data_IF_437328075845
#
_entry.id   IF_437328075845
#
_cell.length_a   1.000
_cell.length_b   1.000
_cell.length_c   1.000
_cell.angle_alpha   90.00
_cell.angle_beta   90.00
_cell.angle_gamma   90.00
#
_symmetry.space_group_name_H-M   'P 1'
#
loop_
_entity.id
_entity.type
_entity.pdbx_description
1 polymer ?
#
# COMPACT_ATOMS: atom_id res chain seq x y z
N UNK A 1 -11.86 -63.50 44.07
CA UNK A 1 -12.23 -61.93 43.85
C UNK A 1 -11.50 -61.25 43.77
N UNK A 2 -10.57 -60.61 42.66
CA UNK A 2 -9.31 -59.74 42.66
C UNK A 2 -9.97 -58.69 43.28
N UNK A 3 -8.49 -58.04 44.20
CA UNK A 3 -8.69 -57.01 45.21
C UNK A 3 -8.86 -55.29 44.04
N UNK A 4 -9.98 -54.60 44.04
CA UNK A 4 -10.13 -53.48 43.50
C UNK A 4 -8.76 -52.57 43.19
N UNK A 5 -8.35 -52.03 42.08
CA UNK A 5 -6.97 -52.21 41.14
C UNK A 5 -6.89 -50.33 41.89
N UNK A 6 -6.31 -49.73 42.34
CA UNK A 6 -6.24 -48.46 42.47
C UNK A 6 -5.66 -47.88 41.60
N UNK A 7 -7.04 -46.59 41.63
CA UNK A 7 -6.58 -45.50 40.99
C UNK A 7 -5.47 -44.51 41.40
N UNK A 8 -4.63 -44.02 40.12
CA UNK A 8 -3.74 -43.45 39.42
C UNK A 8 -4.07 -41.78 40.02
N UNK A 9 -3.94 -40.77 40.75
CA UNK A 9 -4.40 -39.77 40.86
C UNK A 9 -3.44 -38.79 40.00
N UNK A 10 -3.47 -37.58 39.47
CA UNK A 10 -2.81 -36.55 38.93
C UNK A 10 -1.85 -35.87 39.98
N UNK A 11 -0.51 -36.18 40.09
CA UNK A 11 -0.01 -35.24 41.10
C UNK A 11 1.46 -35.06 40.64
N UNK A 12 2.07 -33.94 41.52
CA UNK A 12 3.26 -32.81 41.48
C UNK A 12 4.37 -33.18 40.21
N UNK A 13 4.44 -34.62 40.94
CA UNK A 13 5.79 -35.29 40.21
C UNK A 13 5.34 -35.54 38.65
N UNK A 14 4.16 -35.93 38.44
CA UNK A 14 3.51 -35.92 36.71
C UNK A 14 3.36 -34.58 36.45
N UNK A 15 3.04 -33.61 37.19
CA UNK A 15 3.01 -32.33 36.38
C UNK A 15 4.25 -31.64 36.32
N UNK A 16 5.46 -32.20 36.97
CA UNK A 16 6.87 -31.65 36.71
C UNK A 16 7.29 -32.12 35.87
N UNK A 17 7.18 -33.62 35.54
CA UNK A 17 7.69 -34.17 34.16
C UNK A 17 6.78 -34.04 33.26
N UNK A 18 5.82 -34.01 33.33
CA UNK A 18 4.88 -33.50 32.06
C UNK A 18 3.94 -32.17 31.96
N UNK A 19 4.89 -30.90 31.78
CA UNK A 19 4.45 -29.47 31.88
C UNK A 19 3.07 -29.19 31.33
N UNK A 20 2.91 -29.76 30.08
CA UNK A 20 2.07 -29.06 28.94
C UNK A 20 0.68 -29.89 29.61
N UNK A 21 0.64 -31.05 30.38
CA UNK A 21 -0.65 -31.41 31.18
C UNK A 21 -1.19 -30.89 32.51
N UNK A 22 -2.32 -30.67 32.10
CA UNK A 22 -2.67 -29.70 33.32
C UNK A 22 -4.21 -30.65 33.39
N UNK A 23 -4.24 -30.79 34.90
CA UNK A 23 -5.51 -31.39 35.71
C UNK A 23 -6.69 -30.31 35.65
N UNK A 24 -8.05 -30.94 34.77
CA UNK A 24 -8.98 -29.94 34.39
C UNK A 24 -9.83 -30.09 35.95
N UNK A 25 -9.80 -29.29 36.74
CA UNK A 25 -10.13 -28.89 38.66
C UNK A 25 -11.62 -29.42 38.64
N UNK A 26 -12.08 -28.83 37.63
CA UNK A 26 -13.99 -29.32 37.65
C UNK A 26 -14.56 -31.01 37.35
N UNK A 27 -13.63 -31.69 37.21
CA UNK A 27 -14.00 -33.00 36.36
C UNK A 27 -13.77 -34.29 36.88
N UNK A 28 -12.40 -34.77 37.40
CA UNK A 28 -11.58 -35.85 38.28
C UNK A 28 -10.44 -35.61 38.65
N UNK A 29 -9.71 -35.98 39.48
CA UNK A 29 -8.07 -36.14 39.48
C UNK A 29 -7.65 -37.13 38.40
N UNK A 30 -7.93 -38.19 37.74
CA UNK A 30 -7.42 -39.16 37.25
C UNK A 30 -7.77 -38.50 35.04
N UNK A 31 -8.12 -37.54 35.10
CA UNK A 31 -8.78 -36.72 34.04
C UNK A 31 -7.30 -35.46 33.26
N UNK A 32 -6.63 -35.90 32.57
CA UNK A 32 -5.66 -34.65 32.39
C UNK A 32 -5.86 -34.10 30.86
N UNK A 33 -5.91 -32.52 30.68
CA UNK A 33 -5.83 -31.95 29.79
C UNK A 33 -4.54 -32.14 28.97
N UNK A 34 -4.41 -32.46 27.47
CA UNK A 34 -3.11 -32.34 26.78
C UNK A 34 -3.19 -30.65 26.08
N UNK A 35 -2.36 -29.98 26.49
CA UNK A 35 -1.99 -28.18 25.72
C UNK A 35 -1.47 -28.84 24.48
N UNK A 36 -0.73 -29.40 24.14
CA UNK A 36 -0.22 -29.86 22.84
C UNK A 36 -1.59 -29.99 22.05
N UNK A 37 -1.76 -31.35 22.32
CA UNK A 37 -3.30 -31.99 21.04
C UNK A 37 -4.69 -31.57 21.34
N UNK A 38 -4.49 -30.84 22.41
CA UNK A 38 -6.19 -30.41 23.05
C UNK A 38 -7.40 -31.28 23.22
N UNK A 39 -6.78 -32.56 23.89
CA UNK A 39 -7.66 -33.65 24.61
C UNK A 39 -7.42 -34.17 25.85
N UNK A 40 -8.73 -35.13 26.28
CA UNK A 40 -8.36 -35.44 27.55
C UNK A 40 -7.70 -36.96 27.56
N UNK A 41 -6.90 -37.35 28.78
CA UNK A 41 -6.30 -38.14 29.00
C UNK A 41 -6.85 -39.00 30.41
N UNK A 42 -7.45 -39.79 30.21
CA UNK A 42 -7.47 -41.00 31.22
C UNK A 42 -6.13 -41.17 32.12
N UNK A 43 -6.26 -41.09 33.18
CA UNK A 43 -4.91 -41.59 34.13
C UNK A 43 -5.79 -42.78 35.14
N UNK A 44 -6.22 -43.06 34.88
CA UNK A 44 -6.75 -43.45 36.28
C UNK A 44 -6.16 -45.17 36.32
N UNK A 45 -5.91 -45.69 35.95
CA UNK A 45 -5.62 -47.04 35.75
C UNK A 45 -4.34 -47.44 35.66
N UNK A 46 -3.43 -46.48 34.76
CA UNK A 46 -1.65 -47.11 34.70
C UNK A 46 -0.79 -45.69 34.32
N UNK A 47 -1.43 -44.60 35.62
CA UNK A 47 -0.85 -43.36 35.35
C UNK A 47 0.00 -42.83 34.24
N UNK A 48 1.56 -42.94 34.50
CA UNK A 48 2.52 -42.55 33.88
C UNK A 48 2.42 -43.40 32.18
N UNK A 49 1.97 -44.86 32.51
CA UNK A 49 1.86 -45.42 30.91
C UNK A 49 0.85 -44.74 30.13
N UNK A 50 -0.35 -44.77 30.74
CA UNK A 50 -1.16 -43.82 29.86
C UNK A 50 -0.78 -42.81 29.15
N UNK A 51 -0.12 -41.99 29.85
CA UNK A 51 0.67 -40.56 29.27
C UNK A 51 1.84 -41.15 28.18
N UNK A 52 2.75 -42.11 28.40
CA UNK A 52 3.28 -42.56 27.73
C UNK A 52 2.59 -42.73 26.20
N UNK A 53 1.40 -43.62 26.55
CA UNK A 53 0.72 -44.51 25.13
C UNK A 53 0.03 -42.69 24.73
N UNK A 54 -0.47 -42.39 25.21
CA UNK A 54 -0.90 -41.00 24.90
C UNK A 54 -0.22 -39.95 23.98
N UNK A 55 1.04 -40.30 24.02
CA UNK A 55 2.52 -39.61 23.52
C UNK A 55 2.92 -40.16 21.93
N UNK A 56 2.70 -41.35 22.26
CA UNK A 56 2.69 -42.01 20.34
C UNK A 56 1.40 -42.37 19.81
N UNK A 57 0.63 -41.82 20.49
CA UNK A 57 -0.61 -41.59 19.27
C UNK A 57 -0.57 -40.62 18.29
N UNK A 58 -1.06 -41.33 17.32
CA UNK A 58 -0.72 -40.35 15.92
C UNK A 58 -1.27 -38.64 16.24
N UNK A 59 -2.62 -38.95 16.82
CA UNK A 59 -2.77 -37.34 17.16
C UNK A 59 -2.04 -36.19 17.65
N UNK A 60 -1.08 -36.76 19.11
CA UNK A 60 -0.29 -36.22 19.90
C UNK A 60 0.91 -35.72 18.26
N UNK A 61 1.32 -36.82 18.30
CA UNK A 61 2.36 -36.62 17.19
C UNK A 61 2.14 -36.02 16.17
N UNK A 62 1.56 -35.64 15.41
CA UNK A 62 0.63 -34.95 14.81
C UNK A 62 0.92 -33.41 15.60
N UNK A 63 0.18 -33.28 16.03
CA UNK A 63 -0.33 -31.67 17.24
C UNK A 63 1.34 -31.19 17.36
N UNK A 64 2.30 -32.14 18.05
CA UNK A 64 3.45 -31.46 18.72
C UNK A 64 4.06 -31.39 17.08
N UNK A 65 4.14 -32.01 15.92
CA UNK A 65 5.03 -31.56 15.31
C UNK A 65 4.48 -30.05 14.28
N UNK A 66 3.24 -30.24 14.46
CA UNK A 66 2.18 -28.76 13.67
C UNK A 66 3.18 -27.56 14.51
N UNK A 67 2.88 -27.61 15.35
CA UNK A 67 3.70 -26.56 16.55
C UNK A 67 5.00 -26.09 16.21
N UNK A 68 6.07 -27.12 15.82
CA UNK A 68 7.00 -26.88 15.41
C UNK A 68 7.62 -26.26 14.14
N UNK A 69 6.08 -26.46 13.00
CA UNK A 69 6.62 -26.09 11.80
C UNK A 69 5.76 -24.78 12.03
N UNK A 70 5.20 -24.11 12.99
CA UNK A 70 4.35 -22.78 13.22
C UNK A 70 5.48 -22.11 13.23
N UNK A 71 5.84 -20.90 12.16
CA UNK A 71 6.36 -19.72 12.79
C UNK A 71 5.71 -18.65 13.72
N UNK A 72 6.31 -18.20 14.44
CA UNK A 72 5.91 -17.31 15.34
C UNK A 72 5.50 -16.16 14.78
N UNK A 73 4.12 -15.65 14.86
CA UNK A 73 3.43 -14.47 14.31
C UNK A 73 4.37 -13.29 14.38
N UNK A 74 5.09 -12.81 15.70
CA UNK A 74 6.17 -11.84 15.64
C UNK A 74 7.18 -11.59 14.95
N UNK A 75 7.68 -12.99 14.42
CA UNK A 75 8.79 -13.30 12.90
C UNK A 75 8.27 -12.31 11.64
N UNK A 76 7.15 -12.27 11.38
CA UNK A 76 6.39 -11.63 10.30
C UNK A 76 6.19 -10.01 10.25
N UNK A 77 6.48 -9.56 11.62
CA UNK A 77 6.33 -8.34 11.92
C UNK A 77 8.25 -7.69 12.27
N UNK A 78 8.20 -7.01 10.96
CA UNK A 78 8.99 -6.26 11.05
C UNK A 78 9.35 -5.10 12.65
N UNK A 79 10.89 -5.01 13.36
CA UNK A 79 10.95 -4.40 14.10
C UNK A 79 10.86 -2.64 13.37
N UNK A 80 10.17 -1.81 14.40
CA UNK A 80 10.19 -0.09 14.23
C UNK A 80 11.75 0.38 13.53
N UNK A 81 12.61 -0.34 14.14
CA UNK A 81 14.20 -0.28 13.52
C UNK A 81 14.53 -0.52 12.38
N UNK A 82 14.49 0.36 11.42
CA UNK A 82 15.41 -0.06 10.29
C UNK A 82 16.57 0.17 10.25
N UNK A 83 17.46 -0.90 9.47
CA UNK A 83 18.60 -1.45 9.88
C UNK A 83 19.38 -0.80 8.89
N UNK A 84 20.73 -0.29 8.62
CA UNK A 84 21.16 0.69 7.73
C UNK A 84 20.99 0.09 6.38
N UNK A 85 21.78 -1.35 6.54
CA UNK A 85 21.21 -2.41 4.80
C UNK A 85 19.31 -2.57 4.45
N UNK A 86 18.62 -2.47 5.01
CA UNK A 86 17.36 -2.07 5.21
C UNK A 86 16.84 -1.01 4.11
N UNK A 87 17.75 0.26 4.91
CA UNK A 87 17.69 1.32 4.01
C UNK A 87 18.21 1.28 2.57
N UNK A 88 19.46 1.09 2.52
CA UNK A 88 19.75 0.60 1.43
C UNK A 88 19.11 0.20 0.86
N UNK A 89 18.72 -1.07 0.94
CA UNK A 89 17.48 -2.21 -0.36
C UNK A 89 16.40 -1.33 -0.96
N UNK A 90 15.71 -0.03 0.18
CA UNK A 90 14.85 0.47 0.45
C UNK A 90 15.19 1.69 -0.89
N UNK A 91 16.32 1.98 -0.60
CA UNK A 91 17.10 3.10 -1.89
C UNK A 91 17.12 2.62 -3.01
N UNK A 92 17.76 1.50 -3.11
CA UNK A 92 18.03 0.78 -4.78
C UNK A 92 17.03 0.26 -5.38
N UNK A 93 15.54 -0.35 -4.81
CA UNK A 93 14.15 -0.07 -5.11
C UNK A 93 14.02 0.77 -5.32
N UNK A 94 13.86 2.28 -4.57
CA UNK A 94 13.17 3.06 -5.09
C UNK A 94 14.08 4.04 -5.93
N UNK A 95 15.34 4.08 -6.33
CA UNK A 95 16.04 4.34 -7.60
C UNK A 95 15.81 3.55 -9.02
N UNK A 96 15.11 2.56 -8.57
CA UNK A 96 14.99 1.08 -9.53
C UNK A 96 13.45 1.95 -10.05
N UNK A 97 12.66 2.01 -9.30
CA UNK A 97 10.99 2.98 -9.18
C UNK A 97 11.17 4.15 -9.93
N UNK A 98 11.80 4.93 -9.51
CA UNK A 98 11.90 5.72 -10.50
C UNK A 98 12.59 6.26 -11.87
N UNK A 99 13.76 4.80 -11.66
CA UNK A 99 14.16 5.09 -13.49
C UNK A 99 13.50 4.38 -14.41
N UNK A 100 12.04 3.22 -13.78
CA UNK A 100 11.06 2.43 -14.40
C UNK A 100 10.49 4.11 -15.03
N UNK A 101 9.83 4.66 -14.25
CA UNK A 101 8.62 6.05 -14.39
C UNK A 101 9.89 7.09 -15.51
N UNK A 102 10.69 7.26 -15.19
CA UNK A 102 11.68 8.40 -16.19
C UNK A 102 12.03 7.48 -17.25
N UNK A 103 12.06 6.25 -17.85
CA UNK A 103 12.30 5.85 -19.06
C UNK A 103 10.77 5.16 -19.58
N UNK A 104 9.70 5.68 -18.95
CA UNK A 104 8.60 5.01 -19.38
C UNK A 104 7.98 3.37 -19.79
N UNK A 105 8.96 2.78 -18.58
CA UNK A 105 9.29 1.32 -18.61
C UNK A 105 8.13 0.81 -18.38
N UNK A 106 7.37 -0.05 -19.14
CA UNK A 106 6.28 -1.50 -18.27
C UNK A 106 6.39 -1.96 -16.92
N UNK A 107 5.44 -1.43 -16.41
CA UNK A 107 5.19 -2.20 -14.86
C UNK A 107 5.40 -4.14 -15.26
N UNK A 108 4.75 -4.06 -16.04
CA UNK A 108 4.64 -5.66 -16.96
C UNK A 108 6.62 -6.45 -16.75
N UNK A 109 6.55 -5.63 -16.90
CA UNK A 109 8.15 -6.61 -17.14
C UNK A 109 8.80 -6.47 -16.00
N UNK A 110 9.00 -6.16 -14.96
CA UNK A 110 9.33 -5.87 -13.77
C UNK A 110 9.67 -7.25 -12.92
N UNK A 111 8.07 -8.23 -13.35
CA UNK A 111 8.03 -9.43 -12.30
C UNK A 111 9.57 -10.49 -12.88
N UNK A 112 9.86 -10.05 -14.58
CA UNK A 112 11.49 -11.01 -14.59
C UNK A 112 12.22 -9.94 -14.31
N UNK A 113 12.21 -8.62 -14.01
CA UNK A 113 13.45 -7.86 -14.27
C UNK A 113 13.91 -7.78 -12.78
N UNK A 114 12.77 -7.97 -12.01
CA UNK A 114 13.20 -8.43 -10.50
C UNK A 114 14.17 -9.68 -9.88
N UNK A 115 13.70 -10.59 -10.64
CA UNK A 115 14.50 -11.72 -10.89
C UNK A 115 15.58 -11.69 -11.20
N UNK A 116 16.26 -11.12 -12.13
CA UNK A 116 17.71 -11.19 -12.97
C UNK A 116 18.31 -10.47 -11.68
N UNK A 117 17.74 -9.05 -11.54
CA UNK A 117 18.39 -8.31 -10.64
C UNK A 117 18.74 -9.26 -9.62
N UNK A 118 17.75 -9.96 -8.79
CA UNK A 118 18.32 -10.30 -7.62
C UNK A 118 18.97 -11.58 -7.74
N UNK A 119 19.30 -12.19 -9.15
CA UNK A 119 20.85 -13.15 -9.34
C UNK A 119 21.64 -12.69 -10.06
N UNK A 120 21.97 -11.16 -10.25
CA UNK A 120 22.92 -10.75 -10.75
C UNK A 120 23.60 -9.64 -10.12
N UNK A 121 22.88 -9.08 -8.93
CA UNK A 121 23.44 -8.04 -8.15
C UNK A 121 23.00 -7.88 -6.73
N UNK A 122 21.78 -8.24 -6.47
CA UNK A 122 21.22 -7.46 -5.16
C UNK A 122 20.38 -8.82 -4.91
N UNK A 123 20.83 -9.84 -3.90
CA UNK A 123 19.83 -11.23 -3.76
C UNK A 123 19.00 -10.84 -3.15
N UNK A 124 18.84 -9.87 -2.04
CA UNK A 124 17.44 -8.91 -1.27
C UNK A 124 16.48 -8.22 -1.86
N UNK A 125 16.91 -7.88 -3.14
CA UNK A 125 15.90 -6.88 -3.90
C UNK A 125 14.39 -7.65 -3.80
N UNK A 126 13.56 -7.15 -4.00
CA UNK A 126 12.00 -7.63 -4.22
C UNK A 126 11.02 -6.34 -4.70
N UNK A 127 11.40 -5.06 -5.98
CA UNK A 127 10.63 -4.24 -6.05
C UNK A 127 10.35 -5.03 -8.00
N UNK A 128 9.45 -5.69 -7.60
CA UNK A 128 8.58 -6.36 -8.78
C UNK A 128 7.48 -5.34 -9.14
N UNK A 129 6.65 -5.59 -10.10
CA UNK A 129 5.63 -5.08 -10.41
C UNK A 129 4.87 -4.33 -9.41
N UNK A 130 4.06 -4.64 -8.50
CA UNK A 130 3.32 -4.70 -7.38
C UNK A 130 4.18 -3.52 -6.74
N UNK A 131 5.15 -3.72 -5.85
CA UNK A 131 5.97 -2.87 -4.92
C UNK A 131 6.25 -1.75 -5.76
N UNK A 132 6.90 -1.99 -6.78
CA UNK A 132 7.38 -0.99 -7.78
C UNK A 132 6.41 0.26 -7.94
N UNK A 133 4.96 -0.15 -8.31
CA UNK A 133 3.88 0.47 -8.18
C UNK A 133 3.12 1.55 -7.06
N UNK A 134 3.75 0.33 -5.98
CA UNK A 134 3.34 1.45 -4.55
C UNK A 134 4.54 2.58 -4.35
N UNK A 135 5.84 1.82 -4.36
CA UNK A 135 6.66 2.88 -4.11
C UNK A 135 6.32 4.32 -5.38
N UNK A 136 5.94 4.16 -6.22
CA UNK A 136 5.77 4.71 -7.80
C UNK A 136 4.63 6.22 -7.00
N UNK A 137 3.59 4.93 -6.58
CA UNK A 137 1.77 5.92 -6.25
C UNK A 137 2.25 6.69 -4.55
N UNK A 138 2.58 5.88 -3.33
CA UNK A 138 2.99 6.16 -2.44
C UNK A 138 4.07 6.68 -1.70
N UNK A 139 5.08 7.12 -2.58
CA UNK A 139 6.15 7.32 -2.41
C UNK A 139 6.29 8.86 -3.09
N UNK A 140 7.08 8.48 -4.57
CA UNK A 140 7.85 9.15 -5.72
C UNK A 140 6.27 10.24 -6.01
N UNK A 141 4.89 9.89 -6.19
CA UNK A 141 4.27 10.75 -6.36
C UNK A 141 3.62 12.21 -5.18
N UNK A 142 3.76 11.32 -4.06
CA UNK A 142 3.25 12.13 -2.46
C UNK A 142 4.44 13.23 -2.65
N UNK A 143 5.54 12.66 -2.93
CA UNK A 143 6.78 13.46 -2.21
C UNK A 143 6.91 14.80 -3.71
N UNK A 144 6.58 14.36 -4.98
CA UNK A 144 6.23 14.97 -5.89
C UNK A 144 5.01 16.39 -6.04
N UNK A 145 4.30 15.80 -5.23
CA UNK A 145 2.84 16.78 -5.12
C UNK A 145 3.02 17.86 -3.98
N UNK A 146 3.82 17.06 -2.71
CA UNK A 146 4.48 17.72 -1.08
C UNK A 146 5.53 19.13 -1.85
N UNK A 147 6.24 18.42 -2.59
CA UNK A 147 7.14 19.28 -3.32
C UNK A 147 6.54 20.90 -4.10
N UNK A 148 5.34 20.34 -4.99
CA UNK A 148 4.69 21.21 -5.88
C UNK A 148 4.27 22.31 -4.94
N UNK A 149 3.52 21.73 -3.79
CA UNK A 149 2.90 22.69 -2.85
C UNK A 149 3.30 23.43 -2.35
N UNK A 150 4.96 23.03 -1.82
CA UNK A 150 6.16 24.26 -1.15
C UNK A 150 5.93 25.08 -2.26
N UNK A 151 6.32 24.49 -3.83
CA UNK A 151 6.63 26.09 -4.43
C UNK A 151 6.04 26.80 -4.67
N UNK A 152 4.88 26.01 -5.07
CA UNK A 152 3.28 27.10 -5.36
C UNK A 152 2.66 28.18 -4.32
N UNK A 153 3.39 27.72 -2.31
CA UNK A 153 2.93 28.71 -1.35
C UNK A 153 4.18 29.93 -2.09
N UNK A 154 4.88 29.77 -2.41
CA UNK A 154 6.09 30.60 -2.68
C UNK A 154 6.01 31.37 -3.99
N UNK A 155 5.57 30.90 -4.58
CA UNK A 155 5.25 31.57 -5.93
C UNK A 155 4.12 32.93 -5.42
N UNK A 156 4.79 33.97 -6.00
CA UNK A 156 3.79 35.15 -5.96
C UNK A 156 2.48 34.93 -7.43
N UNK A 157 2.59 34.71 -8.29
CA UNK A 157 2.08 34.67 -9.49
C UNK A 157 2.35 33.01 -10.07
N UNK A 158 1.01 32.43 -10.80
CA UNK A 158 1.34 31.36 -11.87
C UNK A 158 0.56 31.68 -13.03
N UNK A 159 0.58 30.70 -14.21
CA UNK A 159 -0.05 30.63 -15.10
C UNK A 159 -0.24 29.46 -15.14
N UNK A 160 -1.55 29.06 -15.90
CA UNK A 160 -2.01 27.69 -16.29
C UNK A 160 -2.10 27.30 -17.46
N UNK A 161 -1.44 26.21 -17.86
CA UNK A 161 -1.59 25.84 -19.45
C UNK A 161 -2.60 24.45 -19.03
N UNK A 162 -4.00 24.16 -19.97
CA UNK A 162 -4.63 22.95 -20.33
C UNK A 162 -4.33 22.47 -21.75
N UNK A 163 -4.66 21.17 -22.22
CA UNK A 163 -4.52 20.40 -23.04
C UNK A 163 -5.47 19.64 -22.46
N UNK A 164 -6.28 19.05 -24.04
CA UNK A 164 -7.24 17.55 -24.40
C UNK A 164 -6.71 16.82 -25.18
N UNK A 165 -6.65 15.51 -24.82
CA UNK A 165 -6.30 14.46 -25.47
C UNK A 165 -7.69 13.61 -24.91
N UNK A 166 -7.71 13.34 -26.81
CA UNK A 166 -8.91 11.52 -26.12
C UNK A 166 -8.40 10.53 -26.63
N UNK A 167 -9.11 9.77 -26.04
CA UNK A 167 -8.33 8.23 -25.78
C UNK A 167 -9.94 7.81 -26.26
N UNK A 168 -10.38 7.30 -26.99
CA UNK A 168 -11.78 6.70 -27.31
C UNK A 168 -12.72 7.62 -27.14
N UNK A 169 -13.67 7.04 -26.60
CA UNK A 169 -14.95 7.74 -25.58
C UNK A 169 -14.23 9.27 -24.14
N UNK A 170 -13.05 8.38 -23.83
CA UNK A 170 -12.42 9.31 -22.68
C UNK A 170 -11.56 10.55 -22.86
N UNK A 171 -11.74 11.54 -22.39
CA UNK A 171 -11.35 12.91 -22.43
C UNK A 171 -10.21 13.32 -21.53
N UNK A 172 -8.63 12.87 -21.65
CA UNK A 172 -7.99 13.33 -20.52
C UNK A 172 -7.98 15.11 -20.75
N UNK A 173 -7.86 15.64 -19.55
CA UNK A 173 -7.54 17.44 -19.60
C UNK A 173 -6.37 17.04 -18.71
N UNK A 174 -5.26 17.54 -19.47
CA UNK A 174 -4.10 17.72 -18.26
C UNK A 174 -4.32 19.28 -17.95
N UNK A 175 -3.78 19.53 -16.47
CA UNK A 175 -3.97 21.00 -15.95
C UNK A 175 -2.72 21.06 -15.66
N UNK A 176 -1.65 21.79 -15.94
CA UNK A 176 -0.08 22.07 -15.90
C UNK A 176 0.20 23.81 -15.13
N UNK A 177 0.63 24.05 -14.26
CA UNK A 177 1.06 24.79 -13.56
C UNK A 177 2.60 25.06 -13.75
N UNK A 178 2.49 26.91 -13.97
CA UNK A 178 4.01 27.29 -14.66
C UNK A 178 3.62 28.80 -13.41
N UNK A 179 5.26 28.20 -13.30
CA UNK A 179 5.58 29.61 -12.30
C UNK A 179 7.34 29.78 -12.05
N UNK A 180 7.66 30.85 -11.44
CA UNK A 180 9.04 31.03 -11.48
C UNK A 180 9.09 30.47 -10.16
N UNK A 181 10.77 30.08 -10.00
CA UNK A 181 11.70 29.79 -8.85
C UNK A 181 12.74 30.67 -9.16
N UNK A 182 13.18 31.46 -7.98
CA UNK A 182 14.22 31.95 -7.40
C UNK A 182 15.51 31.84 -7.99
N UNK A 183 15.72 29.95 -7.54
CA UNK A 183 17.05 29.35 -7.48
C UNK A 183 16.68 28.50 -9.18
N UNK A 184 15.22 27.94 -9.29
CA UNK A 184 15.48 27.11 -10.71
C UNK A 184 15.04 27.67 -11.74
N UNK A 185 14.54 28.75 -12.07
CA UNK A 185 14.23 29.35 -13.00
C UNK A 185 12.30 29.52 -12.78
N UNK A 186 11.94 29.46 -14.47
CA UNK A 186 11.05 28.87 -15.14
C UNK A 186 10.33 27.63 -14.91
N UNK A 187 9.29 27.33 -13.82
CA UNK A 187 8.97 25.72 -13.75
C UNK A 187 7.61 25.79 -14.32
N UNK A 188 7.62 23.85 -14.59
CA UNK A 188 6.26 24.08 -15.28
C UNK A 188 6.30 22.48 -14.96
N UNK A 189 4.79 22.41 -13.98
CA UNK A 189 4.56 20.65 -13.46
C UNK A 189 3.12 20.66 -13.64
N UNK A 190 2.81 19.09 -13.87
CA UNK A 190 1.90 18.90 -13.74
C UNK A 190 0.99 19.41 -12.38
N UNK A 191 -0.09 20.03 -12.44
CA UNK A 191 -0.92 19.88 -11.49
C UNK A 191 -2.45 18.94 -11.24
N UNK A 192 -3.16 18.33 -12.43
CA UNK A 192 -4.06 17.74 -12.13
C UNK A 192 -4.26 17.38 -13.59
N UNK A 193 -4.82 15.83 -13.68
CA UNK A 193 -5.02 14.97 -14.74
C UNK A 193 -6.07 14.65 -14.46
N UNK A 194 -7.27 14.44 -15.33
CA UNK A 194 -8.44 14.26 -15.11
C UNK A 194 -9.36 14.14 -16.27
N UNK A 195 -9.93 12.59 -15.95
CA UNK A 195 -10.83 12.24 -17.30
C UNK A 195 -12.38 13.10 -17.29
N UNK A 196 -12.85 13.92 -18.08
CA UNK A 196 -14.15 14.34 -18.39
C UNK A 196 -15.16 14.18 -19.11
N UNK A 197 -16.26 13.77 -18.66
CA UNK A 197 -17.18 13.13 -19.64
C UNK A 197 -17.27 13.88 -20.88
N UNK A 198 -17.40 15.20 -21.15
CA UNK A 198 -17.61 15.82 -22.07
C UNK A 198 -16.72 17.30 -22.00
N UNK A 199 -16.74 18.31 -22.67
CA UNK A 199 -16.18 19.47 -23.17
C UNK A 199 -17.12 20.69 -23.41
N UNK A 200 -18.16 20.78 -22.58
CA UNK A 200 -18.61 21.76 -22.83
C UNK A 200 -17.57 23.10 -21.73
N UNK A 201 -17.63 24.37 -22.42
CA UNK A 201 -16.83 25.29 -21.61
C UNK A 201 -17.08 25.49 -20.48
N UNK A 202 -18.51 25.14 -19.90
CA UNK A 202 -18.72 25.24 -18.22
C UNK A 202 -18.02 24.49 -17.84
N UNK A 203 -18.32 22.77 -18.08
CA UNK A 203 -17.48 21.91 -17.51
C UNK A 203 -15.93 21.77 -17.28
N UNK A 204 -15.20 22.32 -18.31
CA UNK A 204 -13.51 22.96 -18.65
C UNK A 204 -13.68 23.55 -17.52
N UNK A 205 -14.30 25.39 -17.79
CA UNK A 205 -13.87 25.97 -16.44
C UNK A 205 -14.58 25.65 -14.95
N UNK A 206 -14.96 24.95 -14.85
CA UNK A 206 -15.39 24.27 -13.79
C UNK A 206 -14.48 23.37 -13.18
N UNK A 207 -13.76 22.85 -13.83
CA UNK A 207 -12.61 21.84 -13.44
C UNK A 207 -11.18 22.73 -12.90
N UNK A 208 -11.20 23.66 -14.00
CA UNK A 208 -10.40 24.65 -13.96
C UNK A 208 -9.93 25.36 -12.27
N UNK A 209 -11.53 26.18 -11.92
CA UNK A 209 -11.73 26.85 -11.01
C UNK A 209 -11.74 26.12 -10.12
N UNK A 210 -12.57 25.00 -10.01
CA UNK A 210 -12.47 23.97 -8.97
C UNK A 210 -10.44 23.09 -8.47
N UNK A 211 -9.93 23.37 -9.29
CA UNK A 211 -8.56 23.07 -9.37
C UNK A 211 -7.79 24.32 -8.89
N UNK A 212 -7.72 25.06 -9.25
CA UNK A 212 -7.29 26.57 -8.91
C UNK A 212 -7.57 26.65 -7.24
N UNK A 213 -8.77 26.51 -7.11
CA UNK A 213 -9.50 26.37 -5.56
C UNK A 213 -9.09 25.58 -4.65
N UNK A 214 -8.57 24.39 -5.20
CA UNK A 214 -8.09 23.38 -4.14
C UNK A 214 -6.87 23.46 -3.66
N UNK A 215 -6.02 24.03 -4.68
CA UNK A 215 -4.65 24.71 -4.48
C UNK A 215 -4.17 26.00 -3.76
N UNK A 216 -5.56 26.84 -3.51
CA UNK A 216 -4.84 28.42 -3.25
C UNK A 216 -4.65 29.18 -4.55
N UNK A 217 -4.63 28.72 -5.54
CA UNK A 217 -3.96 29.38 -7.01
C UNK A 217 -4.72 30.40 -7.26
N UNK A 218 -6.58 30.55 -7.19
CA UNK A 218 -7.28 31.32 -8.20
C UNK A 218 -6.90 32.79 -7.93
N UNK A 219 -6.73 33.67 -7.03
CA UNK A 219 -5.94 34.70 -6.76
C UNK A 219 -4.66 35.12 -7.25
N UNK A 220 -3.77 33.91 -7.76
CA UNK A 220 -2.43 33.87 -8.02
C UNK A 220 -2.33 33.79 -9.50
N UNK A 221 -3.54 33.14 -10.31
CA UNK A 221 -3.63 32.81 -11.61
C UNK A 221 -3.77 33.99 -12.08
N UNK A 222 -2.48 34.88 -12.87
CA UNK A 222 -2.45 35.68 -13.77
C UNK A 222 -2.55 35.46 -15.17
N UNK A 223 -2.74 34.27 -15.85
CA UNK A 223 -2.95 34.04 -16.96
C UNK A 223 -3.13 32.35 -17.44
N UNK A 224 -4.01 32.00 -18.25
CA UNK A 224 -4.16 30.48 -19.03
C UNK A 224 -4.12 30.80 -20.31
N UNK A 225 -3.41 29.27 -20.74
CA UNK A 225 -2.66 29.10 -22.21
C UNK A 225 -3.91 27.38 -22.45
N UNK A 226 -4.13 28.00 -23.19
CA UNK A 226 -4.88 26.86 -24.28
C UNK A 226 -4.65 26.92 -25.81
N UNK A 227 -5.22 25.57 -26.42
CA UNK A 227 -5.27 25.67 -27.85
C UNK A 227 -6.73 26.52 -27.77
N UNK A 228 -6.84 27.20 -29.35
CA UNK A 228 -8.13 27.74 -29.80
C UNK A 228 -9.15 27.40 -29.98
N UNK A 229 -9.59 26.06 -29.49
CA UNK A 229 -10.92 25.71 -29.34
C UNK A 229 -11.82 26.49 -28.81
N UNK A 230 -12.97 26.72 -29.41
CA UNK A 230 -13.92 27.38 -28.80
C UNK A 230 -14.16 27.45 -27.69
N UNK A 231 -14.65 25.72 -27.06
CA UNK A 231 -15.03 25.48 -26.01
C UNK A 231 -13.40 26.37 -24.91
N UNK A 232 -12.69 26.10 -24.72
CA UNK A 232 -11.42 26.99 -23.53
C UNK A 232 -11.96 28.61 -23.56
N UNK A 233 -11.97 29.60 -24.95
CA UNK A 233 -12.33 31.10 -24.65
C UNK A 233 -13.25 31.41 -24.98
N UNK A 234 -14.57 30.58 -25.74
CA UNK A 234 -15.46 31.36 -26.29
C UNK A 234 -17.17 30.84 -26.17
N UNK A 235 -16.80 29.81 -25.92
CA UNK A 235 -18.14 28.85 -25.49
C UNK A 235 -19.07 28.62 -25.04
N UNK A 236 -18.53 29.10 -23.58
CA UNK A 236 -19.51 30.07 -22.42
C UNK A 236 -20.95 31.05 -22.52
N UNK A 237 -20.18 31.59 -23.16
CA UNK A 237 -21.35 32.80 -24.05
C UNK A 237 -21.65 33.15 -25.15
N UNK A 238 -22.18 31.53 -25.95
CA UNK A 238 -21.96 31.69 -27.29
C UNK A 238 -23.70 31.43 -27.03
N UNK A 239 -24.34 31.97 -27.19
CA UNK A 239 -26.18 31.94 -27.41
C UNK A 239 -26.43 31.58 -29.16
N UNK A 240 -25.12 31.41 -29.70
CA UNK A 240 -25.22 31.33 -31.15
C UNK A 240 -25.92 31.69 -32.42
N UNK A 241 -26.07 33.14 -31.80
CA UNK A 241 -26.74 34.14 -33.09
C UNK A 241 -25.93 35.07 -33.61
N UNK A 242 -24.65 35.44 -32.82
CA UNK A 242 -23.56 36.28 -33.87
C UNK A 242 -22.22 35.81 -33.02
N UNK A 243 -20.93 35.76 -33.89
CA UNK A 243 -19.53 35.57 -34.00
C UNK A 243 -18.59 36.59 -33.59
N UNK A 244 -19.45 38.31 -33.96
CA UNK A 244 -18.35 39.09 -33.99
C UNK A 244 -19.18 40.14 -32.38
N UNK A 245 -18.05 39.79 -31.54
CA UNK A 245 -17.91 41.12 -30.27
C UNK A 245 -17.33 42.75 -30.54
N UNK A 246 -18.40 43.50 -31.14
CA UNK A 246 -17.59 44.82 -31.77
C UNK A 246 -17.65 45.47 -30.49
N UNK A 247 -16.81 45.54 -29.99
CA UNK A 247 -15.63 46.59 -29.07
C UNK A 247 -16.57 48.30 -29.58
N UNK A 248 -17.48 48.76 -29.61
CA UNK A 248 -17.85 49.96 -29.95
C UNK A 248 -17.41 50.53 -28.43
N UNK A 249 -16.03 51.51 -28.80
CA UNK A 249 -15.50 52.68 -27.57
C UNK A 249 -16.57 53.29 -28.19
N UNK A 250 -17.57 53.81 -27.36
CA UNK A 250 -18.19 55.20 -26.73
C UNK A 250 -16.99 56.12 -25.95
#
# INVERSE_FOLDING_TARGET
MSPPRRKCPFNAELQAEYPFLKQKSNVSPHIVFCQVCRSDVDISNSGRSNIKQHLSKKKHILAANANLKSRKLETFLKSDSSSSEDMLIAAKEGTFAYHTIKHLQSFRSLDCTSKLIVNMFEPKFAAARTKTEAIVKNVLAQEAQSQLEIDLRKANFVSITIDSSNHREIKFVPLMVRYFDGEKGIQVKLLQLRDLPGETSEQLKDYVVSALNHHNLLQKCIGMSADNTNTNFSGMRRKGVNNLFYSSIS
#
